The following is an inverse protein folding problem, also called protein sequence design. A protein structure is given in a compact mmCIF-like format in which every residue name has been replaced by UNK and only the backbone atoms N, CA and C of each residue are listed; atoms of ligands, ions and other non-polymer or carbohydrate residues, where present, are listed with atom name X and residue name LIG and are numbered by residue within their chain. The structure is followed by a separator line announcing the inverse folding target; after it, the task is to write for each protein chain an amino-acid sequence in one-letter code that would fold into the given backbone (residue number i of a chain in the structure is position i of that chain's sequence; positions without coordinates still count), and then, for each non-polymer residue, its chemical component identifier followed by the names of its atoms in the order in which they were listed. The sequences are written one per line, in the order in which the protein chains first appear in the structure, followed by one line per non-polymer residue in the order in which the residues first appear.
data_IF_890013386159
#
_entry.id   IF_890013386159
#
_cell.length_a   1.000
_cell.length_b   1.000
_cell.length_c   1.000
_cell.angle_alpha   90.00
_cell.angle_beta   90.00
_cell.angle_gamma   90.00
#
_symmetry.space_group_name_H-M   'P 1'
#
loop_
_entity.id
_entity.type
_entity.pdbx_description
1 polymer ?
#
# COMPACT_ATOMS: atom_id res chain seq x y z
N UNK A 1 -1.47 4.98 -22.21
CA UNK A 1 -1.64 5.11 -21.19
C UNK A 1 -2.13 6.56 -20.46
N UNK A 2 -2.52 6.34 -19.55
CA UNK A 2 -2.42 8.62 -19.53
C UNK A 2 -1.88 8.19 -18.16
N UNK A 3 -1.22 9.37 -17.80
CA UNK A 3 -1.10 9.70 -16.31
C UNK A 3 -1.64 11.20 -16.08
N UNK A 4 -2.88 11.04 -14.58
CA UNK A 4 -3.49 12.16 -14.41
C UNK A 4 -2.55 12.59 -13.06
N UNK A 5 -2.18 13.94 -13.07
CA UNK A 5 -2.16 14.69 -11.89
C UNK A 5 -3.58 15.89 -11.70
N UNK A 6 -3.37 16.03 -10.62
CA UNK A 6 -4.61 17.23 -9.78
C UNK A 6 -4.22 17.55 -8.57
N UNK A 7 -3.65 18.68 -9.26
CA UNK A 7 -2.86 19.84 -8.02
C UNK A 7 -4.12 20.26 -7.14
N UNK A 8 -3.81 20.47 -5.78
CA UNK A 8 -5.13 21.20 -5.07
C UNK A 8 -5.71 22.05 -5.62
N UNK A 9 -7.08 22.29 -5.74
CA UNK A 9 -7.67 23.31 -6.27
C UNK A 9 -7.86 23.81 -7.90
N UNK A 10 -7.07 22.73 -8.69
CA UNK A 10 -6.64 23.23 -9.73
C UNK A 10 -7.30 22.65 -10.90
N UNK A 11 -6.94 22.34 -12.69
CA UNK A 11 -7.52 21.50 -13.27
C UNK A 11 -6.68 20.31 -13.33
N UNK A 12 -6.81 18.68 -13.96
CA UNK A 12 -6.27 18.00 -13.80
C UNK A 12 -5.53 18.26 -15.03
N UNK A 13 -4.47 17.80 -15.15
CA UNK A 13 -3.00 17.91 -16.11
C UNK A 13 -3.16 16.16 -15.91
N UNK A 14 -3.34 15.88 -17.61
CA UNK A 14 -3.22 14.46 -18.26
C UNK A 14 -1.51 14.67 -19.19
N UNK A 15 -1.21 13.28 -18.80
CA UNK A 15 0.39 13.57 -19.29
C UNK A 15 0.34 11.74 -19.85
N UNK A 16 0.63 11.77 -21.13
CA UNK A 16 0.98 10.76 -21.86
C UNK A 16 2.56 9.87 -20.73
N UNK A 17 1.96 8.26 -20.92
CA UNK A 17 2.68 7.59 -20.48
C UNK A 17 4.60 7.40 -20.61
N UNK A 18 4.71 7.96 -21.77
CA UNK A 18 5.51 8.03 -22.59
C UNK A 18 6.31 9.50 -22.13
N UNK A 19 5.46 10.70 -22.08
CA UNK A 19 6.28 11.38 -21.36
C UNK A 19 6.77 11.86 -20.13
N UNK A 20 5.72 10.84 -19.32
CA UNK A 20 5.50 10.56 -17.86
C UNK A 20 6.97 10.01 -17.38
N UNK A 21 7.09 8.92 -18.23
CA UNK A 21 8.56 7.59 -17.88
C UNK A 21 9.18 8.43 -18.54
N UNK A 22 9.66 9.87 -19.22
CA UNK A 22 10.85 10.16 -19.51
C UNK A 22 11.17 11.28 -18.76
N UNK A 23 10.10 11.90 -17.95
CA UNK A 23 10.60 12.75 -17.02
C UNK A 23 10.80 11.82 -15.66
N UNK A 24 10.29 10.69 -15.20
CA UNK A 24 11.01 9.83 -14.09
C UNK A 24 12.51 9.72 -14.44
N UNK A 25 13.25 9.54 -15.71
CA UNK A 25 14.73 9.54 -15.98
C UNK A 25 15.26 10.56 -15.06
N UNK A 26 16.49 9.86 -13.73
CA UNK A 26 17.56 10.56 -13.59
C UNK A 26 18.34 11.88 -14.60
N UNK A 27 18.43 12.77 -13.87
CA UNK A 27 18.63 14.02 -14.31
C UNK A 27 18.19 14.94 -15.39
N UNK A 28 16.68 14.60 -14.88
CA UNK A 28 15.22 15.68 -15.59
C UNK A 28 15.19 16.46 -14.72
N UNK A 29 15.67 18.21 -15.28
CA UNK A 29 15.94 19.16 -14.24
C UNK A 29 14.28 19.94 -14.31
N UNK A 30 14.13 21.32 -13.84
CA UNK A 30 12.88 21.72 -13.41
C UNK A 30 12.94 22.61 -15.13
N UNK A 31 14.09 23.10 -15.43
CA UNK A 31 13.81 23.66 -17.43
C UNK A 31 13.10 22.54 -18.41
N UNK A 32 13.70 20.93 -17.91
CA UNK A 32 13.26 19.95 -18.64
C UNK A 32 11.97 19.91 -18.75
N UNK A 33 11.14 19.71 -17.52
CA UNK A 33 10.26 19.77 -17.46
C UNK A 33 8.85 20.79 -17.46
N UNK A 34 9.52 21.88 -17.97
CA UNK A 34 8.93 23.23 -18.38
C UNK A 34 8.70 22.93 -19.17
N UNK A 35 9.60 22.98 -20.03
CA UNK A 35 9.69 22.65 -21.77
C UNK A 35 8.88 21.69 -22.07
N UNK A 36 8.55 20.27 -21.51
CA UNK A 36 7.44 19.25 -21.75
C UNK A 36 6.65 20.06 -21.31
N UNK A 37 5.85 20.78 -20.52
CA UNK A 37 4.69 21.17 -19.53
C UNK A 37 3.88 22.79 -19.99
N UNK A 38 5.29 23.27 -20.53
CA UNK A 38 4.70 25.19 -20.52
C UNK A 38 4.73 25.20 -19.09
N UNK A 39 4.10 24.85 -18.36
CA UNK A 39 4.15 25.53 -16.66
C UNK A 39 4.09 24.45 -16.14
N UNK A 40 5.02 24.19 -15.08
CA UNK A 40 5.12 23.10 -13.80
C UNK A 40 4.27 23.13 -12.47
N UNK A 41 3.20 22.47 -12.86
CA UNK A 41 2.32 22.76 -11.31
C UNK A 41 2.87 22.65 -10.25
N UNK A 42 2.22 23.17 -9.54
CA UNK A 42 2.64 23.08 -7.74
C UNK A 42 2.81 21.46 -7.03
N UNK A 43 3.71 20.98 -6.62
CA UNK A 43 4.06 19.84 -5.98
C UNK A 43 4.15 18.71 -6.95
N UNK A 44 4.12 19.16 -8.38
CA UNK A 44 4.20 17.99 -9.22
C UNK A 44 5.97 17.55 -9.24
N UNK A 45 6.97 17.98 -8.67
CA UNK A 45 8.53 18.18 -8.99
C UNK A 45 8.60 17.24 -7.56
N UNK A 46 8.15 17.53 -6.67
CA UNK A 46 8.14 16.89 -5.53
C UNK A 46 7.53 15.45 -5.83
N UNK A 47 6.68 14.89 -6.53
CA UNK A 47 5.89 13.78 -6.21
C UNK A 47 7.03 13.10 -7.73
N UNK A 48 7.63 13.59 -8.58
CA UNK A 48 8.62 13.34 -9.54
C UNK A 48 9.46 12.54 -8.59
N UNK A 49 10.38 13.55 -8.08
CA UNK A 49 11.35 12.69 -6.84
C UNK A 49 11.32 11.81 -6.27
N UNK A 50 10.06 11.61 -5.64
CA UNK A 50 9.78 10.78 -4.87
C UNK A 50 9.88 9.69 -5.37
N UNK A 51 9.72 9.57 -6.41
CA UNK A 51 9.35 8.79 -7.83
C UNK A 51 10.72 8.28 -7.93
N UNK A 52 11.64 9.20 -8.27
CA UNK A 52 13.05 8.74 -8.92
C UNK A 52 13.79 8.07 -7.66
N UNK A 53 14.12 8.34 -6.67
CA UNK A 53 14.91 8.32 -5.54
C UNK A 53 14.43 7.65 -4.26
N UNK A 54 13.43 6.84 -4.34
CA UNK A 54 12.72 6.18 -3.03
C UNK A 54 13.62 5.47 -2.26
N UNK A 55 13.14 5.48 -0.79
CA UNK A 55 13.56 4.79 0.16
C UNK A 55 13.06 3.27 0.21
N UNK A 56 11.52 3.77 -0.11
CA UNK A 56 11.10 2.51 -0.12
C UNK A 56 10.00 2.64 -1.39
N UNK A 57 9.63 1.37 -1.83
CA UNK A 57 8.83 1.59 -3.51
C UNK A 57 7.79 -0.05 -2.89
N UNK A 58 6.86 0.40 -2.85
CA UNK A 58 5.70 -0.48 -2.15
C UNK A 58 4.68 -0.79 -3.48
N UNK A 59 4.46 -1.92 -4.17
CA UNK A 59 3.59 -2.74 -4.92
C UNK A 59 2.55 -2.99 -4.38
N UNK A 60 1.34 -2.72 -4.99
CA UNK A 60 0.11 -3.28 -4.90
C UNK A 60 -0.79 -4.04 -5.80
N UNK A 61 -1.04 -5.36 -6.22
CA UNK A 61 -1.91 -5.47 -7.16
C UNK A 61 -2.86 -6.28 -6.42
N UNK A 62 -4.14 -5.48 -7.21
CA UNK A 62 -5.47 -6.06 -6.75
C UNK A 62 -6.23 -6.68 -7.93
N UNK A 63 -6.56 -7.21 -7.64
CA UNK A 63 -7.55 -8.87 -8.20
C UNK A 63 -8.75 -9.03 -8.46
N UNK A 64 -9.93 -8.76 -9.33
CA UNK A 64 -10.61 -9.75 -9.42
C UNK A 64 -10.82 -10.62 -10.15
N UNK A 65 -11.51 -11.42 -10.62
CA UNK A 65 -11.89 -12.44 -11.56
C UNK A 65 -11.42 -11.46 -13.32
N UNK A 66 -12.74 -10.29 -13.61
CA UNK A 66 -12.16 -9.50 -14.34
C UNK A 66 -11.26 -9.10 -15.09
N UNK A 67 -10.46 -8.03 -13.73
CA UNK A 67 -9.81 -7.34 -13.80
C UNK A 67 -8.47 -7.32 -12.83
N UNK A 68 -7.40 -6.09 -13.21
CA UNK A 68 -6.06 -6.63 -12.24
C UNK A 68 -5.62 -4.99 -12.17
N UNK A 69 -5.31 -4.61 -11.25
CA UNK A 69 -5.25 -3.58 -10.96
C UNK A 69 -3.62 -3.61 -10.41
N UNK A 70 -2.41 -2.70 -11.19
CA UNK A 70 -1.53 -2.53 -10.43
C UNK A 70 -1.13 -0.36 -9.48
N UNK A 71 -0.94 -0.74 -8.58
CA UNK A 71 -0.51 0.64 -7.32
C UNK A 71 0.84 0.29 -7.51
N UNK A 72 1.52 1.42 -7.51
CA UNK A 72 2.53 1.43 -6.93
C UNK A 72 2.98 2.65 -5.97
N UNK A 73 3.35 2.70 -4.84
CA UNK A 73 3.88 3.74 -3.85
C UNK A 73 5.34 3.78 -3.84
N UNK A 74 5.78 5.06 -3.45
CA UNK A 74 7.18 5.68 -3.08
C UNK A 74 7.23 6.98 -2.60
N UNK A 75 8.23 6.32 -1.54
CA UNK A 75 8.21 6.82 -0.52
C UNK A 75 9.81 7.52 -0.10
N UNK A 76 9.74 8.41 -0.25
CA UNK A 76 11.27 9.29 -0.08
C UNK A 76 11.02 9.50 1.59
N UNK A 77 12.94 10.34 2.30
CA UNK A 77 12.80 10.55 3.59
C UNK A 77 11.54 11.42 4.28
N UNK A 78 11.58 12.54 3.46
CA UNK A 78 10.30 13.78 3.74
C UNK A 78 9.04 13.92 2.71
N UNK A 79 9.29 12.88 2.14
CA UNK A 79 8.19 13.18 0.69
C UNK A 79 7.90 11.89 0.49
N UNK A 80 6.43 11.82 -0.36
CA UNK A 80 6.39 10.48 -1.23
C UNK A 80 4.84 10.31 -2.28
N UNK A 81 4.70 9.82 -3.04
CA UNK A 81 4.08 9.49 -4.23
C UNK A 81 3.54 8.24 -4.44
N UNK A 82 1.99 7.80 -5.20
CA UNK A 82 1.58 6.80 -5.31
C UNK A 82 0.71 7.44 -7.30
N UNK A 83 1.38 6.26 -7.78
CA UNK A 83 0.67 5.67 -9.08
C UNK A 83 -0.56 4.96 -8.79
N UNK A 84 -1.79 5.11 -8.84
CA UNK A 84 -2.77 4.71 -8.58
C UNK A 84 -3.70 4.35 -9.86
N UNK A 85 -3.80 2.90 -10.20
CA UNK A 85 -4.54 3.28 -10.87
C UNK A 85 -5.55 3.44 -11.13
N UNK A 86 -6.29 3.84 -12.14
CA UNK A 86 -8.17 4.19 -11.77
C UNK A 86 -9.21 2.91 -12.87
N UNK A 87 -8.24 2.98 -13.97
CA UNK A 87 -8.62 1.84 -15.00
C UNK A 87 -7.51 1.40 -16.21
N UNK A 88 -7.63 -0.13 -16.77
CA UNK A 88 -6.11 0.20 -17.34
C UNK A 88 -5.75 0.93 -18.13
N UNK A 89 -6.15 2.10 -18.53
CA UNK A 89 -5.70 3.32 -19.29
C UNK A 89 -5.08 4.34 -18.74
N UNK A 90 -5.67 4.21 -17.33
CA UNK A 90 -5.14 5.87 -16.75
C UNK A 90 -4.51 5.69 -15.37
N UNK A 91 -3.32 6.03 -14.92
CA UNK A 91 -2.97 6.00 -13.33
C UNK A 91 -3.29 7.62 -13.47
N UNK A 92 -3.38 7.32 -11.72
CA UNK A 92 -3.31 8.81 -10.36
C UNK A 92 -2.39 8.81 -9.80
N UNK A 93 -1.30 10.46 -10.17
CA UNK A 93 -0.60 10.30 -9.80
C UNK A 93 -1.02 11.46 -8.51
N UNK A 94 -0.94 10.75 -7.29
CA UNK A 94 -1.13 11.63 -6.16
C UNK A 94 0.04 11.48 -5.19
N UNK A 95 0.19 13.05 -3.77
CA UNK A 95 1.08 12.52 -2.79
C UNK A 95 0.91 11.30 -1.87
N UNK A 96 1.96 11.24 -1.26
CA UNK A 96 1.62 10.04 -0.60
C UNK A 96 2.88 10.31 0.72
N UNK A 97 2.07 10.05 1.88
CA UNK A 97 2.81 10.60 3.27
C UNK A 97 3.37 9.44 3.77
N UNK A 98 4.39 9.28 3.72
CA UNK A 98 4.82 8.11 4.64
C UNK A 98 4.20 7.69 6.12
N UNK A 99 4.07 8.67 7.03
CA UNK A 99 3.06 9.38 7.96
C UNK A 99 2.00 7.71 7.97
N UNK A 100 1.33 8.27 7.26
CA UNK A 100 0.34 7.44 6.84
C UNK A 100 0.56 6.47 5.72
N UNK A 101 1.44 6.05 5.73
CA UNK A 101 1.46 5.03 4.75
C UNK A 101 0.36 3.73 4.97
N UNK A 102 0.27 3.07 6.11
CA UNK A 102 -0.55 2.03 6.06
C UNK A 102 -1.86 2.37 5.90
N UNK A 103 -2.24 3.56 6.15
CA UNK A 103 -4.00 3.56 5.82
C UNK A 103 -3.79 3.49 3.97
N UNK A 104 -2.88 4.87 3.66
CA UNK A 104 -2.89 4.84 1.96
C UNK A 104 -2.42 3.13 1.42
N UNK A 105 -1.92 2.65 2.00
CA UNK A 105 -2.00 0.95 1.44
C UNK A 105 -3.06 0.05 1.78
N UNK A 106 -4.20 0.25 3.17
CA UNK A 106 -4.84 -0.12 3.06
C UNK A 106 -6.43 0.41 2.49
N UNK A 107 -6.65 1.36 2.23
CA UNK A 107 -7.41 2.40 0.84
C UNK A 107 -7.15 1.37 -0.22
N UNK A 108 -5.92 0.98 -1.06
CA UNK A 108 -5.39 0.81 -2.06
C UNK A 108 -5.86 -0.52 -2.15
N UNK A 109 -5.96 -1.56 -1.19
CA UNK A 109 -6.63 -3.20 -1.35
C UNK A 109 -8.16 -2.44 -0.54
N UNK A 110 -8.67 -2.11 -0.75
CA UNK A 110 -10.19 -1.88 -0.33
C UNK A 110 -10.27 -2.58 1.24
N UNK A 111 -9.02 -2.58 1.80
CA UNK A 111 -9.18 -3.33 3.76
C UNK A 111 -10.43 -2.63 4.25
N UNK A 112 -11.64 -3.29 3.78
CA UNK A 112 -13.11 -3.45 4.87
C UNK A 112 -13.15 -4.01 6.06
N UNK A 113 -14.02 -3.17 7.21
CA UNK A 113 -13.76 -4.60 8.55
C UNK A 113 -14.09 -5.39 8.15
N UNK A 114 -13.62 -6.75 8.69
CA UNK A 114 -13.46 -7.96 8.89
C UNK A 114 -14.14 -8.63 10.18
N UNK A 115 -15.15 -9.04 10.55
CA UNK A 115 -15.46 -9.10 12.50
C UNK A 115 -14.79 -10.37 12.23
N UNK A 116 -13.52 -10.04 13.40
CA UNK A 116 -13.16 -11.92 14.33
C UNK A 116 -11.54 -11.26 13.56
N UNK A 117 -11.05 -11.62 14.65
CA UNK A 117 -9.91 -12.66 15.62
C UNK A 117 -10.05 -14.20 14.49
N UNK A 118 -10.69 -14.10 13.68
CA UNK A 118 -10.78 -15.78 13.41
C UNK A 118 -9.49 -16.68 13.83
N UNK A 119 -9.31 -17.19 14.66
CA UNK A 119 -8.67 -18.28 15.05
C UNK A 119 -8.93 -19.60 14.00
N UNK A 120 -9.26 -19.55 12.95
CA UNK A 120 -9.07 -20.78 12.31
C UNK A 120 -8.19 -21.75 11.39
N UNK A 121 -8.00 -23.08 11.00
CA UNK A 121 -7.16 -23.22 10.60
C UNK A 121 -6.77 -22.34 8.93
N UNK A 122 -5.53 -22.60 8.78
CA UNK A 122 -4.65 -22.59 7.09
C UNK A 122 -5.85 -22.86 6.33
N UNK A 123 -6.12 -22.08 5.37
CA UNK A 123 -6.85 -22.85 4.19
C UNK A 123 -6.00 -23.19 3.19
N UNK A 124 -6.20 -24.56 2.86
CA UNK A 124 -4.86 -25.01 1.75
C UNK A 124 -4.99 -24.21 0.51
N UNK A 125 -3.97 -23.24 0.29
CA UNK A 125 -3.51 -23.23 -0.78
C UNK A 125 -1.89 -23.00 -1.26
N UNK A 126 -1.59 -23.83 -2.17
CA UNK A 126 -0.12 -24.11 -2.91
C UNK A 126 0.55 -22.55 -3.34
N UNK A 127 1.67 -22.45 -3.26
CA UNK A 127 2.30 -21.43 -4.04
C UNK A 127 1.71 -21.04 -5.06
N UNK A 128 1.51 -21.64 -5.78
CA UNK A 128 0.82 -21.81 -6.71
C UNK A 128 -0.51 -20.85 -6.93
N UNK A 129 -1.19 -21.55 -6.37
CA UNK A 129 -2.67 -20.86 -6.03
C UNK A 129 -2.35 -19.36 -5.80
N UNK A 130 -1.32 -19.30 -4.71
CA UNK A 130 -0.83 -18.12 -4.10
C UNK A 130 -0.92 -17.04 -5.24
N UNK A 131 -0.01 -17.45 -6.16
CA UNK A 131 0.73 -16.74 -7.05
C UNK A 131 -0.33 -16.32 -8.14
N UNK A 132 -1.16 -17.22 -8.43
CA UNK A 132 -2.54 -17.56 -9.67
C UNK A 132 -3.66 -16.17 -9.44
N UNK A 133 -3.68 -15.87 -7.61
CA UNK A 133 -4.40 -15.04 -7.05
C UNK A 133 -4.65 -13.51 -7.68
N UNK A 134 -3.40 -12.97 -8.20
CA UNK A 134 -2.69 -11.83 -8.85
C UNK A 134 -1.78 -11.55 -10.37
N UNK A 135 -2.32 -13.16 -10.86
CA UNK A 135 -1.76 -13.36 -12.43
C UNK A 135 -2.28 -11.95 -13.23
N UNK A 136 -1.05 -11.98 -14.02
CA UNK A 136 -1.16 -11.26 -15.18
C UNK A 136 -3.03 -11.93 -16.06
N UNK A 137 -2.48 -13.22 -16.21
CA UNK A 137 -3.39 -13.94 -16.97
C UNK A 137 -5.13 -13.81 -16.69
N UNK A 138 -6.21 -13.69 -16.81
CA UNK A 138 -7.74 -13.97 -16.38
C UNK A 138 -8.18 -15.28 -16.35
N UNK A 139 -7.60 -16.05 -16.88
CA UNK A 139 -7.66 -17.61 -16.73
C UNK A 139 -7.40 -18.51 -15.30
N UNK A 140 -6.13 -17.76 -15.13
CA UNK A 140 -5.17 -18.83 -13.75
C UNK A 140 -5.97 -17.87 -13.05
N UNK A 141 -6.12 -16.51 -12.70
CA UNK A 141 -6.57 -15.90 -11.49
C UNK A 141 -7.73 -16.17 -11.42
N UNK A 142 -8.62 -16.13 -12.23
CA UNK A 142 -10.42 -16.78 -11.96
C UNK A 142 -10.26 -18.12 -11.52
N UNK A 143 -9.65 -19.04 -11.95
CA UNK A 143 -9.05 -20.41 -11.15
C UNK A 143 -9.00 -20.49 -9.86
N UNK A 144 -8.17 -19.39 -9.71
CA UNK A 144 -7.39 -19.24 -8.32
C UNK A 144 -8.62 -18.65 -7.35
N UNK A 145 -9.21 -17.53 -7.98
CA UNK A 145 -10.18 -16.86 -7.11
C UNK A 145 -11.46 -18.24 -7.17
N UNK A 146 -11.76 -18.34 -7.95
CA UNK A 146 -12.99 -19.88 -7.46
C UNK A 146 -12.57 -21.00 -6.83
N UNK A 147 -11.44 -21.37 -6.89
CA UNK A 147 -10.77 -22.37 -5.88
C UNK A 147 -11.14 -21.71 -4.19
N UNK A 148 -10.97 -20.72 -4.03
CA UNK A 148 -10.95 -19.92 -2.84
C UNK A 148 -12.17 -19.35 -2.50
N UNK A 149 -12.85 -19.53 -3.63
CA UNK A 149 -14.19 -18.40 -3.41
C UNK A 149 -14.20 -17.06 -3.23
N UNK A 150 -13.13 -16.44 -3.51
CA UNK A 150 -13.09 -15.22 -3.13
C UNK A 150 -13.00 -14.06 -4.60
N UNK A 151 -14.02 -13.11 -4.36
CA UNK A 151 -14.36 -12.36 -5.21
C UNK A 151 -12.97 -11.15 -5.45
N UNK A 152 -12.02 -11.09 -4.87
CA UNK A 152 -11.11 -10.26 -4.75
C UNK A 152 -9.93 -10.73 -3.80
N UNK A 153 -8.56 -10.58 -4.92
CA UNK A 153 -7.26 -10.99 -4.04
C UNK A 153 -6.19 -9.86 -4.29
N UNK A 154 -5.60 -9.51 -3.54
CA UNK A 154 -4.48 -8.42 -3.28
C UNK A 154 -2.99 -9.16 -3.25
N UNK A 155 -1.75 -8.51 -3.51
CA UNK A 155 -0.53 -9.21 -2.79
C UNK A 155 -0.02 -7.40 -2.67
N UNK A 156 0.61 -7.03 -1.80
CA UNK A 156 1.46 -6.22 -1.44
C UNK A 156 3.01 -6.74 -1.54
N UNK A 157 3.81 -6.09 -1.91
CA UNK A 157 5.51 -6.25 -2.37
C UNK A 157 6.16 -4.74 -1.96
N UNK A 158 6.88 -5.41 -1.11
CA UNK A 158 8.03 -3.87 -0.36
C UNK A 158 9.25 -4.24 -1.31
N UNK A 159 10.09 -3.36 -1.75
CA UNK A 159 11.29 -3.44 -2.19
C UNK A 159 11.76 -2.18 -1.48
N UNK A 160 13.00 -2.15 -0.19
CA UNK A 160 13.75 -1.38 0.38
C UNK A 160 14.39 -2.11 1.31
N UNK A 161 14.78 -1.63 2.87
CA UNK A 161 15.13 -2.79 3.76
C UNK A 161 15.15 -3.40 4.35
N UNK A 162 13.75 -3.88 4.09
CA UNK A 162 12.53 -4.76 4.68
C UNK A 162 11.14 -5.72 3.61
N UNK A 163 11.93 -6.92 3.43
CA UNK A 163 11.22 -7.44 2.35
C UNK A 163 9.64 -7.77 3.00
N UNK A 164 8.40 -7.69 2.33
CA UNK A 164 7.10 -7.86 2.82
C UNK A 164 6.39 -8.22 1.39
N UNK A 165 6.01 -9.38 1.68
CA UNK A 165 5.52 -10.22 0.68
C UNK A 165 4.23 -10.69 1.26
N UNK A 166 2.68 -10.09 0.97
CA UNK A 166 1.36 -10.06 1.62
C UNK A 166 0.53 -10.20 0.91
N UNK A 167 -0.35 -11.27 0.27
CA UNK A 167 -0.89 -11.94 -0.68
C UNK A 167 -2.33 -12.14 0.22
N UNK A 168 -3.51 -11.63 -0.02
CA UNK A 168 -4.69 -11.80 0.41
C UNK A 168 -5.62 -12.47 -0.44
N UNK A 169 -6.70 -13.03 0.27
CA UNK A 169 -8.19 -13.69 -0.82
C UNK A 169 -9.05 -13.00 0.51
N UNK A 170 -10.13 -12.18 -0.58
CA UNK A 170 -11.29 -11.57 0.22
C UNK A 170 -12.60 -12.24 -0.11
N UNK A 171 -13.33 -13.27 0.81
CA UNK A 171 -14.47 -13.69 0.94
C UNK A 171 -15.71 -12.76 1.46
N UNK A 172 -16.35 -13.15 1.83
CA UNK A 172 -18.06 -12.45 1.78
C UNK A 172 -17.57 -12.52 3.73
N UNK A 173 -17.34 -13.47 3.98
CA UNK A 173 -17.45 -13.76 5.27
C UNK A 173 -15.91 -13.95 6.10
N UNK A 174 -14.62 -13.75 5.42
CA UNK A 174 -13.21 -13.80 5.91
C UNK A 174 -12.42 -13.44 5.16
N UNK A 175 -11.27 -12.81 5.59
CA UNK A 175 -9.84 -12.21 5.20
C UNK A 175 -8.95 -13.18 4.81
N UNK A 176 -8.28 -14.30 3.86
CA UNK A 176 -7.70 -15.50 4.03
C UNK A 176 -5.84 -14.54 3.54
N UNK A 177 -5.36 -14.46 4.71
CA UNK A 177 -3.86 -14.10 4.27
C UNK A 177 -2.66 -14.90 4.60
N UNK A 178 -1.42 -14.85 3.40
CA UNK A 178 -0.07 -15.92 3.59
C UNK A 178 0.52 -15.72 4.77
N UNK A 179 0.70 -16.99 5.02
CA UNK A 179 1.12 -16.73 6.57
C UNK A 179 2.78 -16.53 6.20
N UNK A 180 3.33 -15.96 7.44
CA UNK A 180 4.75 -15.66 6.88
C UNK A 180 5.80 -17.22 6.55
N UNK A 181 6.08 -17.27 5.57
CA UNK A 181 7.13 -18.18 5.91
C UNK A 181 6.70 -20.00 5.55
N UNK A 182 5.03 -19.84 4.91
CA UNK A 182 4.43 -21.27 5.38
C UNK A 182 4.03 -21.34 4.45
N UNK A 183 3.39 -22.79 3.70
CA UNK A 183 1.61 -22.76 2.87
C UNK A 183 0.81 -22.32 3.21
N UNK A 184 -0.08 -21.92 2.94
CA UNK A 184 -1.92 -21.77 3.15
C UNK A 184 -1.67 -20.39 2.64
N UNK A 185 -3.30 -20.18 3.50
CA UNK A 185 -3.81 -18.75 3.63
C UNK A 185 -4.46 -18.49 4.90
N UNK A 186 -3.85 -18.11 5.92
CA UNK A 186 -4.82 -18.05 7.54
C UNK A 186 -5.89 -17.11 7.59
N UNK A 187 -7.18 -17.14 8.12
CA UNK A 187 -7.80 -16.34 8.21
C UNK A 187 -7.36 -15.67 9.40
N UNK A 188 -7.41 -14.07 9.18
CA UNK A 188 -7.37 -12.62 9.95
C UNK A 188 -8.17 -11.99 9.87
N UNK A 189 -8.00 -11.13 10.95
CA UNK A 189 -8.53 -9.65 11.40
C UNK A 189 -8.03 -8.16 10.56
N UNK A 190 -8.61 -7.32 10.20
CA UNK A 190 -8.68 -6.32 9.49
C UNK A 190 -7.39 -5.47 10.56
N UNK A 191 -7.50 -5.72 11.59
CA UNK A 191 -6.55 -5.25 12.24
C UNK A 191 -5.50 -5.39 12.57
N UNK A 192 -4.94 -6.99 12.40
CA UNK A 192 -3.88 -7.56 12.17
C UNK A 192 -3.16 -7.33 11.09
N UNK A 193 -3.91 -6.99 10.05
CA UNK A 193 -3.33 -6.44 8.70
C UNK A 193 -2.88 -5.45 8.63
N UNK A 194 -3.61 -4.47 9.55
CA UNK A 194 -3.57 -3.44 9.05
C UNK A 194 -2.32 -3.06 10.49
N UNK A 195 -1.79 -3.75 11.39
CA UNK A 195 -0.88 -4.01 12.50
C UNK A 195 0.67 -4.31 11.42
N UNK A 196 0.52 -5.03 10.60
CA UNK A 196 1.77 -5.33 9.44
C UNK A 196 2.09 -4.53 8.53
N UNK A 197 1.06 -3.56 8.28
CA UNK A 197 1.36 -2.94 6.90
C UNK A 197 2.20 -1.41 7.71
N UNK A 198 1.64 -1.02 9.38
CA UNK A 198 1.93 -0.18 10.04
C UNK A 198 3.94 -0.34 10.18
N UNK A 199 4.10 -1.31 10.37
CA UNK A 199 5.73 -2.15 10.59
C UNK A 199 6.07 -2.30 10.03
N UNK A 200 5.89 -2.44 8.41
CA UNK A 200 6.75 -2.16 7.06
C UNK A 200 7.32 -0.73 7.28
N UNK A 201 5.79 -0.11 7.07
CA UNK A 201 6.16 1.05 6.63
C UNK A 201 7.14 2.28 7.41
N UNK A 202 7.38 1.97 9.00
CA UNK A 202 7.93 2.28 10.08
C UNK A 202 9.52 2.11 10.01
N UNK A 203 10.33 3.14 9.32
CA UNK A 203 11.97 3.03 10.11
C UNK A 203 11.67 3.69 11.15
N UNK A 204 13.11 3.06 11.99
CA UNK A 204 13.81 3.85 12.68
C UNK A 204 14.28 4.87 12.93
N UNK A 205 13.37 6.02 13.56
CA UNK A 205 14.11 7.34 13.62
C UNK A 205 12.95 8.46 13.12
N UNK A 206 11.82 7.66 12.72
CA UNK A 206 10.71 8.86 12.73
C UNK A 206 9.91 9.28 14.04
N UNK A 207 10.88 10.92 14.49
CA UNK A 207 9.76 11.56 15.42
C UNK A 207 8.15 11.69 15.04
N UNK A 208 7.21 11.11 15.54
CA UNK A 208 5.63 11.07 15.62
C UNK A 208 5.34 9.84 15.91
N UNK A 209 5.22 9.34 17.05
CA UNK A 209 4.05 9.07 17.58
C UNK A 209 4.35 9.37 18.86
N UNK A 210 3.13 10.38 19.55
CA UNK A 210 3.24 11.33 20.99
C UNK A 210 3.05 9.48 21.93
N UNK A 211 4.38 9.70 22.65
CA UNK A 211 4.95 8.66 23.25
C UNK A 211 3.07 8.79 23.95
N UNK A 212 2.38 7.37 25.39
CA UNK A 212 1.56 7.43 25.45
C UNK A 212 1.74 8.52 26.59
N UNK A 213 0.39 9.15 26.52
CA UNK A 213 0.43 9.76 28.06
C UNK A 213 0.92 9.32 29.23
N UNK A 214 1.76 9.59 29.70
CA UNK A 214 2.11 9.03 30.74
C UNK A 214 0.95 8.63 31.83
N UNK A 215 0.68 7.42 32.16
CA UNK A 215 -0.61 7.34 32.89
C UNK A 215 0.06 7.76 34.29
N UNK A 216 -0.78 8.64 34.75
CA UNK A 216 -0.85 9.20 36.33
C UNK A 216 -0.17 8.06 37.40
N UNK A 217 0.68 8.19 38.11
CA UNK A 217 1.61 7.25 38.92
C UNK A 217 0.65 7.09 40.03
N UNK A 218 -0.47 5.65 40.14
CA UNK A 218 -1.18 5.83 41.52
C UNK A 218 -0.39 5.71 42.38
N UNK A 219 -0.33 6.64 43.23
CA UNK A 219 0.73 6.88 44.60
C UNK A 219 -0.58 6.03 45.60
N UNK A 220 0.34 4.43 45.62
CA UNK A 220 0.04 3.63 46.46
C UNK A 220 0.98 3.58 47.68
N UNK A 221 0.87 4.16 48.67
CA UNK A 221 1.77 4.16 49.89
C UNK A 221 1.19 5.16 50.83
N UNK A 222 0.41 4.42 52.06
CA UNK A 222 0.66 4.74 53.28
C UNK A 222 -0.82 4.35 54.16
N UNK A 223 0.18 2.80 53.91
CA UNK A 223 -0.69 2.24 55.28
C UNK A 223 0.00 2.71 56.48
N UNK A 224 -0.60 2.99 57.67
CA UNK A 224 -0.68 2.82 59.01
C UNK A 224 0.54 2.80 60.01
N UNK A 225 0.47 3.57 60.80
CA UNK A 225 0.76 3.85 62.13
C UNK A 225 1.96 3.93 63.00
N UNK A 226 2.63 4.44 63.72
CA UNK A 226 1.78 4.18 65.40
C UNK A 226 1.76 5.46 66.12
N UNK A 227 1.04 5.86 67.09
CA UNK A 227 1.35 6.25 68.26
C UNK A 227 -0.06 5.79 69.07
#
# INVERSE_FOLDING_TARGET
MQVEFRPAGGTALQLDYEIFTHLLRPGTDPPAIRSALGSVPPGLTDLLDALRSPDLTVTVDVSTAPTRRRHRFAYASSSGAALIAVNDSTLRLVPASRAFAASGLAQAVSLRPFPGDRTGPAEPADDQTITDLVAQDQARRSSALAQLRSDLAWRIRAAGDRQLDLTAAVRRDALLVSADGGPGLTPTSSTAVFRRLTRLTTLPGLPGLPDKPSEPQRLSGATGSPA
#
